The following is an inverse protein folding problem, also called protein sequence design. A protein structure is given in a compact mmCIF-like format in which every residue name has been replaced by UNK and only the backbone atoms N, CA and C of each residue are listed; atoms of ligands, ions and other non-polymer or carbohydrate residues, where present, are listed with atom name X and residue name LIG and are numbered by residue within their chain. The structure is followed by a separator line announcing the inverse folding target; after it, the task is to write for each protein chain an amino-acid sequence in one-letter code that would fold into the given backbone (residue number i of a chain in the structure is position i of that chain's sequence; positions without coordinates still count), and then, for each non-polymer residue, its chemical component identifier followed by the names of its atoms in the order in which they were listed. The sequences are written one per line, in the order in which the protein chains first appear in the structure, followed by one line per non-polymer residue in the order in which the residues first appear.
data_IF_667436021109
#
_entry.id   IF_667436021109
#
_cell.length_a   1.000
_cell.length_b   1.000
_cell.length_c   1.000
_cell.angle_alpha   90.00
_cell.angle_beta   90.00
_cell.angle_gamma   90.00
#
_symmetry.space_group_name_H-M   'P 1'
#
loop_
_entity.id
_entity.type
_entity.pdbx_description
1 polymer ?
#
# COMPACT_ATOMS: atom_id res chain seq x y z
N UNK A 1 -24.58 61.63 -44.49
CA UNK A 1 -24.15 60.89 -45.69
C UNK A 1 -22.48 60.61 -45.31
N UNK A 2 -21.66 61.40 -44.47
CA UNK A 2 -20.33 60.79 -44.27
C UNK A 2 -20.20 60.09 -43.42
N UNK A 3 -21.30 58.90 -42.42
CA UNK A 3 -21.31 57.91 -41.87
C UNK A 3 -21.55 56.79 -42.41
N UNK A 4 -21.75 56.67 -43.47
CA UNK A 4 -22.69 55.68 -44.71
C UNK A 4 -21.15 55.55 -45.64
N UNK A 5 -20.09 56.64 -45.79
CA UNK A 5 -19.39 56.70 -46.66
C UNK A 5 -17.74 55.78 -45.95
N UNK A 6 -18.07 56.42 -44.54
CA UNK A 6 -16.78 55.69 -43.68
C UNK A 6 -16.77 54.22 -43.61
N UNK A 7 -18.23 53.89 -43.34
CA UNK A 7 -18.91 52.20 -43.40
C UNK A 7 -18.60 51.50 -44.75
N UNK A 8 -18.70 52.26 -46.13
CA UNK A 8 -18.25 51.43 -47.31
C UNK A 8 -16.70 51.31 -47.41
N UNK A 9 -15.74 52.34 -46.77
CA UNK A 9 -14.43 52.67 -46.93
C UNK A 9 -13.97 51.52 -45.93
N UNK A 10 -14.31 51.29 -44.38
CA UNK A 10 -14.05 49.98 -43.84
C UNK A 10 -14.31 48.08 -44.24
N UNK A 11 -16.01 48.65 -45.06
CA UNK A 11 -16.13 47.23 -45.83
C UNK A 11 -14.93 46.93 -47.08
N UNK A 12 -14.47 47.71 -47.28
CA UNK A 12 -14.00 47.98 -48.53
C UNK A 12 -12.31 47.21 -48.04
N UNK A 13 -11.57 47.55 -46.65
CA UNK A 13 -10.50 47.00 -46.58
C UNK A 13 -10.30 45.83 -46.03
N UNK A 14 -11.74 45.63 -45.06
CA UNK A 14 -11.97 43.93 -45.06
C UNK A 14 -11.86 43.01 -45.95
N UNK A 15 -11.46 43.31 -47.40
CA UNK A 15 -11.33 42.21 -47.94
C UNK A 15 -9.87 42.10 -48.43
N UNK A 16 -9.38 43.02 -48.21
CA UNK A 16 -7.84 42.53 -48.27
C UNK A 16 -6.91 42.29 -47.55
N UNK A 17 -7.48 41.04 -46.33
CA UNK A 17 -6.34 40.14 -45.83
C UNK A 17 -6.60 38.90 -46.16
N UNK A 18 -5.84 38.67 -47.68
CA UNK A 18 -5.42 37.49 -48.63
C UNK A 18 -4.41 36.86 -47.95
N UNK A 19 -4.61 35.60 -47.04
CA UNK A 19 -3.58 35.45 -46.29
C UNK A 19 -3.05 34.95 -47.56
N UNK A 20 -1.49 35.56 -47.86
CA UNK A 20 -0.78 34.11 -49.11
C UNK A 20 0.05 33.29 -48.12
N UNK A 21 -0.21 31.87 -48.83
CA UNK A 21 0.66 30.85 -48.65
C UNK A 21 1.26 30.88 -49.23
N UNK A 22 2.96 31.07 -48.54
CA UNK A 22 3.92 30.99 -49.15
C UNK A 22 4.68 29.74 -49.36
N UNK A 23 3.73 28.76 -49.30
CA UNK A 23 4.33 27.41 -49.68
C UNK A 23 5.37 26.95 -48.61
N UNK A 24 5.66 25.62 -49.45
CA UNK A 24 6.70 24.94 -48.46
C UNK A 24 8.08 25.40 -48.89
N UNK A 25 8.96 26.55 -48.01
CA UNK A 25 10.39 27.41 -48.16
C UNK A 25 11.14 26.17 -47.26
N UNK A 26 11.77 25.26 -48.28
CA UNK A 26 12.65 24.54 -47.69
C UNK A 26 12.56 23.09 -47.74
N UNK A 27 13.80 22.26 -47.97
CA UNK A 27 13.62 20.84 -48.25
C UNK A 27 12.60 20.61 -46.95
N UNK A 28 11.91 20.07 -47.26
CA UNK A 28 10.74 19.42 -45.82
C UNK A 28 11.19 17.79 -46.20
N UNK A 29 11.56 17.05 -45.80
CA UNK A 29 11.58 15.33 -45.68
C UNK A 29 10.38 15.28 -45.17
N UNK A 30 9.52 13.88 -45.94
CA UNK A 30 8.79 13.00 -45.21
C UNK A 30 9.00 12.32 -43.78
N UNK A 31 8.40 12.67 -43.07
CA UNK A 31 8.58 11.55 -41.68
C UNK A 31 7.85 10.61 -42.06
N UNK A 32 8.76 9.69 -42.07
CA UNK A 32 8.49 8.07 -42.03
C UNK A 32 8.66 7.70 -41.08
N UNK A 33 7.68 8.15 -40.12
CA UNK A 33 7.50 7.62 -38.48
C UNK A 33 6.29 6.22 -39.03
N UNK A 34 6.81 5.04 -38.54
CA UNK A 34 6.08 4.22 -38.54
C UNK A 34 4.89 4.23 -37.46
N UNK A 35 4.06 3.72 -37.25
CA UNK A 35 3.02 3.96 -36.62
C UNK A 35 3.20 3.32 -34.86
N UNK A 36 3.33 3.88 -34.14
CA UNK A 36 3.69 3.77 -33.10
C UNK A 36 2.99 2.28 -32.08
N UNK A 37 1.88 2.21 -32.64
CA UNK A 37 0.85 0.77 -32.33
C UNK A 37 0.96 -0.22 -32.88
N UNK A 38 1.58 0.01 -34.47
CA UNK A 38 1.62 -1.16 -35.75
C UNK A 38 3.41 -1.69 -34.81
N UNK A 39 4.15 -1.16 -34.56
CA UNK A 39 5.71 -1.28 -34.21
C UNK A 39 5.10 -2.10 -32.66
N UNK A 40 4.32 -1.54 -31.84
CA UNK A 40 4.45 -2.46 -30.25
C UNK A 40 3.88 -3.85 -30.48
N UNK A 41 2.59 -4.03 -31.52
CA UNK A 41 2.11 -4.97 -31.88
C UNK A 41 3.12 -6.26 -32.60
N UNK A 42 3.95 -5.33 -33.85
CA UNK A 42 5.18 -6.32 -34.31
C UNK A 42 5.51 -6.93 -33.23
N UNK A 43 6.57 -6.19 -32.14
CA UNK A 43 7.44 -6.37 -31.52
C UNK A 43 6.95 -7.35 -30.46
N UNK A 44 5.40 -7.31 -29.68
CA UNK A 44 5.40 -8.43 -29.35
C UNK A 44 4.49 -9.33 -29.46
N UNK A 45 4.31 -9.75 -30.57
CA UNK A 45 4.11 -11.12 -31.42
C UNK A 45 5.45 -11.55 -32.06
N UNK A 46 6.16 -10.66 -31.80
CA UNK A 46 7.98 -11.18 -32.18
C UNK A 46 7.85 -12.09 -30.86
N UNK A 47 8.07 -11.32 -29.90
CA UNK A 47 8.42 -11.81 -28.26
C UNK A 47 7.09 -12.81 -27.74
N UNK A 48 5.97 -13.00 -28.14
CA UNK A 48 5.13 -14.16 -28.49
C UNK A 48 5.84 -15.11 -28.86
N UNK A 49 6.55 -15.23 -30.43
CA UNK A 49 6.80 -16.47 -31.26
C UNK A 49 7.88 -16.84 -30.62
N UNK A 50 9.11 -16.23 -30.42
CA UNK A 50 9.88 -16.77 -29.70
C UNK A 50 10.37 -16.53 -28.13
N UNK A 51 9.14 -16.87 -27.24
CA UNK A 51 9.26 -17.43 -26.19
C UNK A 51 9.36 -16.26 -25.21
N UNK A 52 10.00 -14.98 -25.07
CA UNK A 52 10.41 -14.09 -24.58
C UNK A 52 9.63 -13.65 -23.77
N UNK A 53 8.44 -13.21 -24.13
CA UNK A 53 6.94 -12.84 -23.34
C UNK A 53 6.54 -13.83 -22.23
N UNK A 54 6.46 -15.40 -22.60
CA UNK A 54 6.43 -16.24 -21.83
C UNK A 54 7.60 -16.54 -20.44
N UNK A 55 8.72 -16.26 -20.75
CA UNK A 55 10.02 -16.08 -20.10
C UNK A 55 9.96 -14.79 -18.60
N UNK A 56 9.46 -13.70 -19.88
CA UNK A 56 9.10 -12.34 -18.67
C UNK A 56 7.98 -12.61 -17.47
N UNK A 57 6.62 -12.98 -18.14
CA UNK A 57 5.53 -13.30 -17.34
C UNK A 57 6.24 -14.11 -16.23
N UNK A 58 6.68 -15.27 -16.04
CA UNK A 58 7.43 -15.88 -15.41
C UNK A 58 8.55 -15.50 -14.76
N UNK A 59 9.20 -14.62 -14.71
CA UNK A 59 10.01 -13.75 -14.09
C UNK A 59 9.60 -12.80 -13.08
N UNK A 60 7.98 -12.17 -13.68
CA UNK A 60 7.86 -11.46 -13.37
C UNK A 60 6.42 -12.36 -12.01
N UNK A 61 6.05 -12.73 -12.41
CA UNK A 61 5.17 -13.85 -11.65
C UNK A 61 6.16 -14.59 -9.97
N UNK A 62 7.27 -14.89 -11.10
CA UNK A 62 8.08 -15.42 -9.62
C UNK A 62 8.60 -14.37 -8.73
N UNK A 63 9.31 -13.19 -9.22
CA UNK A 63 9.61 -11.85 -8.61
C UNK A 63 8.42 -11.82 -7.28
N UNK A 64 7.06 -11.51 -7.87
CA UNK A 64 6.36 -10.96 -6.75
C UNK A 64 5.91 -12.34 -5.96
N UNK A 65 5.89 -13.61 -6.44
CA UNK A 65 5.62 -14.70 -5.55
C UNK A 65 7.11 -14.41 -4.23
N UNK A 66 8.14 -14.53 -4.55
CA UNK A 66 9.47 -13.90 -3.86
C UNK A 66 8.83 -12.55 -2.81
N UNK A 67 8.54 -11.41 -3.10
CA UNK A 67 8.39 -10.15 -2.67
C UNK A 67 6.88 -10.55 -1.99
N UNK A 68 6.24 -11.12 -1.59
CA UNK A 68 5.44 -11.65 -1.17
C UNK A 68 5.21 -12.75 0.30
N UNK A 69 6.29 -13.76 -0.51
CA UNK A 69 6.14 -14.57 0.09
C UNK A 69 7.35 -13.72 1.33
N UNK A 70 8.45 -13.39 1.26
CA UNK A 70 9.51 -13.08 1.91
C UNK A 70 9.78 -11.18 1.76
N UNK A 71 8.17 -10.41 2.37
CA UNK A 71 8.79 -9.34 2.57
C UNK A 71 9.48 -8.72 3.26
N UNK A 72 10.18 -7.50 2.77
CA UNK A 72 11.67 -6.82 3.06
C UNK A 72 11.27 -6.42 4.73
N UNK A 73 12.09 -6.90 5.51
CA UNK A 73 12.16 -6.25 6.90
C UNK A 73 13.22 -5.45 6.83
N UNK A 74 13.16 -4.34 7.55
CA UNK A 74 14.20 -2.85 7.73
C UNK A 74 14.56 -2.75 9.03
N UNK A 75 14.60 -3.78 9.51
CA UNK A 75 14.84 -3.97 11.03
C UNK A 75 15.09 -5.07 11.84
N UNK A 76 15.65 -5.69 12.26
CA UNK A 76 16.16 -6.79 13.13
C UNK A 76 15.18 -6.53 14.28
N UNK A 77 14.51 -7.06 15.22
CA UNK A 77 14.35 -6.88 16.66
C UNK A 77 14.93 -8.11 17.28
N UNK A 78 15.27 -7.87 18.43
CA UNK A 78 16.32 -8.59 19.39
C UNK A 78 15.17 -9.72 20.03
N UNK A 79 15.54 -11.01 20.22
CA UNK A 79 14.80 -11.76 21.13
C UNK A 79 15.37 -11.08 22.57
N UNK A 80 13.76 -11.35 22.87
CA UNK A 80 13.41 -11.04 24.24
C UNK A 80 14.47 -11.88 25.36
N UNK A 81 15.03 -11.43 25.98
CA UNK A 81 15.75 -11.60 27.15
C UNK A 81 15.25 -11.97 28.75
N UNK A 82 14.22 -10.97 29.35
CA UNK A 82 13.32 -10.73 30.06
C UNK A 82 11.96 -10.64 29.48
N UNK A 83 11.36 -11.08 30.53
CA UNK A 83 9.49 -10.51 30.25
C UNK A 83 9.62 -9.03 30.18
N UNK A 84 9.02 -8.68 29.38
CA UNK A 84 8.53 -6.71 29.71
C UNK A 84 6.86 -6.58 29.77
N UNK A 85 6.36 -5.74 30.11
CA UNK A 85 5.29 -5.66 29.94
C UNK A 85 4.65 -4.01 30.03
N UNK A 86 3.88 -3.15 29.08
CA UNK A 86 3.19 -2.02 29.33
C UNK A 86 1.94 -1.65 28.70
N UNK A 87 1.60 -0.78 28.91
CA UNK A 87 0.61 -0.24 28.19
C UNK A 87 0.60 0.45 27.19
N UNK A 88 -0.46 0.83 26.29
CA UNK A 88 -0.64 1.15 24.89
C UNK A 88 -2.16 2.03 25.10
N UNK A 89 -2.63 3.53 24.93
CA UNK A 89 -3.88 4.41 24.78
C UNK A 89 -4.13 4.36 23.56
N UNK A 90 -4.89 3.44 22.95
CA UNK A 90 -5.09 3.56 21.61
C UNK A 90 -5.79 4.75 21.05
N UNK A 91 -6.37 5.85 22.27
CA UNK A 91 -7.19 7.04 21.90
C UNK A 91 -6.93 7.64 20.94
N UNK A 92 -7.59 8.59 19.79
CA UNK A 92 -7.00 9.16 18.98
C UNK A 92 -7.97 10.76 19.38
N UNK A 93 -7.15 11.82 18.85
CA UNK A 93 -7.80 13.05 19.21
C UNK A 93 -8.38 13.60 17.48
N UNK A 94 -9.37 13.59 17.21
CA UNK A 94 -9.99 14.14 15.62
C UNK A 94 -9.84 15.32 15.48
N UNK A 95 -8.88 15.24 13.98
CA UNK A 95 -8.35 16.10 14.17
C UNK A 95 -9.77 17.69 13.36
N UNK A 96 -10.69 17.04 12.77
CA UNK A 96 -12.14 17.67 12.26
C UNK A 96 -12.93 17.55 12.71
N UNK A 97 -14.22 18.04 12.95
CA UNK A 97 -15.25 17.60 12.95
C UNK A 97 -15.76 16.23 11.75
N UNK A 98 -16.02 15.20 12.39
CA UNK A 98 -17.08 14.29 12.03
C UNK A 98 -18.39 14.29 11.81
N UNK A 99 -18.90 14.18 10.24
CA UNK A 99 -20.09 14.26 9.99
C UNK A 99 -20.44 13.66 8.91
N UNK A 100 -22.43 13.63 9.35
CA UNK A 100 -22.54 12.23 8.89
C UNK A 100 -22.93 12.77 7.03
N UNK A 101 -23.86 11.94 6.10
CA UNK A 101 -24.17 12.29 4.99
C UNK A 101 -25.05 13.86 4.94
N UNK A 102 -25.56 14.22 5.90
CA UNK A 102 -26.76 15.47 5.91
C UNK A 102 -25.93 16.78 6.72
N UNK A 103 -24.29 16.48 6.91
CA UNK A 103 -23.81 17.45 7.39
C UNK A 103 -24.40 17.54 8.46
N UNK A 104 -24.82 16.87 9.84
CA UNK A 104 -24.88 16.66 10.84
C UNK A 104 -23.46 16.25 11.39
N UNK A 105 -23.27 16.93 12.77
CA UNK A 105 -21.74 16.76 13.20
C UNK A 105 -22.01 15.50 14.89
N UNK A 106 -21.60 14.69 14.79
CA UNK A 106 -21.78 13.89 16.04
C UNK A 106 -20.10 13.38 16.25
N UNK A 107 -19.17 13.84 15.87
CA UNK A 107 -18.10 14.25 17.07
C UNK A 107 -17.45 15.07 16.63
N UNK A 108 -17.51 16.47 17.31
CA UNK A 108 -16.63 17.20 17.48
C UNK A 108 -15.13 17.48 17.03
N UNK A 109 -14.32 18.41 16.27
CA UNK A 109 -12.67 18.20 16.34
C UNK A 109 -12.49 18.49 17.92
N UNK A 110 -11.25 17.93 18.19
CA UNK A 110 -10.54 17.96 19.16
C UNK A 110 -10.89 16.77 20.10
N UNK A 111 -12.06 16.46 19.83
CA UNK A 111 -12.57 15.17 20.78
C UNK A 111 -11.72 13.88 20.93
N UNK A 112 -11.48 13.49 21.98
CA UNK A 112 -10.61 12.52 22.81
C UNK A 112 -10.99 11.29 22.21
N UNK A 113 -10.99 9.91 21.42
CA UNK A 113 -12.20 8.96 20.86
C UNK A 113 -11.47 7.81 20.97
N UNK A 114 -11.33 6.78 21.95
CA UNK A 114 -11.19 5.57 21.93
C UNK A 114 -11.78 4.58 21.58
N UNK A 115 -11.08 4.02 19.97
CA UNK A 115 -11.84 3.02 19.89
C UNK A 115 -12.43 1.70 20.61
N UNK A 116 -11.40 0.91 21.16
CA UNK A 116 -11.98 0.19 22.50
C UNK A 116 -13.30 0.55 22.79
N UNK A 117 -13.48 1.53 23.35
CA UNK A 117 -15.62 1.90 23.50
C UNK A 117 -16.51 1.56 23.06
N UNK A 118 -15.99 1.21 21.46
CA UNK A 118 -17.01 0.81 20.37
C UNK A 118 -16.68 -0.48 19.66
N UNK A 119 -15.72 -0.96 19.70
CA UNK A 119 -14.83 -2.19 19.21
C UNK A 119 -13.84 -3.03 19.83
N UNK A 120 -14.08 -3.86 20.61
CA UNK A 120 -13.16 -5.08 21.12
C UNK A 120 -12.29 -5.66 20.53
N UNK A 121 -11.01 -5.76 20.69
CA UNK A 121 -10.03 -6.80 20.38
C UNK A 121 -10.70 -7.94 20.28
N UNK A 122 -10.80 -8.72 19.09
CA UNK A 122 -11.55 -9.78 19.72
C UNK A 122 -10.60 -11.33 19.70
N UNK A 123 -9.38 -11.01 19.19
CA UNK A 123 -8.04 -11.56 19.07
C UNK A 123 -7.02 -10.91 19.84
N UNK A 124 -6.15 -11.61 20.12
CA UNK A 124 -4.52 -11.21 20.53
C UNK A 124 -3.82 -10.95 19.33
N UNK A 125 -2.58 -10.12 19.46
CA UNK A 125 -2.02 -10.02 18.58
C UNK A 125 -0.62 -10.84 18.80
N UNK A 126 0.31 -11.50 18.50
CA UNK A 126 1.49 -12.54 18.63
C UNK A 126 2.33 -11.46 17.63
N UNK A 127 3.49 -11.55 17.74
CA UNK A 127 4.64 -10.67 17.15
C UNK A 127 5.61 -11.93 17.46
N UNK A 128 6.09 -12.49 16.06
CA UNK A 128 7.21 -13.73 15.88
C UNK A 128 7.59 -13.21 14.47
N UNK A 129 9.38 -13.58 15.07
CA UNK A 129 10.61 -13.27 14.13
C UNK A 129 10.13 -15.22 13.32
N UNK A 130 9.13 -14.85 12.38
CA UNK A 130 9.05 -16.32 11.55
C UNK A 130 10.53 -16.92 10.85
N UNK A 131 11.39 -16.41 11.05
CA UNK A 131 12.72 -17.56 10.78
C UNK A 131 13.36 -18.38 12.08
N UNK A 132 12.90 -17.70 13.44
CA UNK A 132 13.27 -18.51 14.37
C UNK A 132 12.32 -19.72 14.75
N UNK A 133 12.45 -20.99 14.81
CA UNK A 133 11.77 -22.22 15.11
C UNK A 133 11.23 -22.74 16.62
N UNK A 134 12.17 -21.36 17.39
CA UNK A 134 11.36 -21.75 18.74
C UNK A 134 10.25 -20.35 19.11
N UNK A 135 10.28 -19.75 18.10
CA UNK A 135 9.45 -18.71 18.36
C UNK A 135 8.03 -18.87 17.14
N UNK A 136 8.24 -19.81 16.57
CA UNK A 136 7.08 -20.24 15.20
C UNK A 136 6.45 -21.14 16.39
N UNK A 137 7.39 -22.18 17.05
CA UNK A 137 6.71 -23.22 17.95
C UNK A 137 5.73 -22.64 18.84
N UNK A 138 6.86 -22.19 19.67
CA UNK A 138 5.55 -20.70 20.75
C UNK A 138 4.37 -20.28 20.43
N UNK A 139 4.31 -20.02 19.39
CA UNK A 139 3.36 -18.65 18.63
C UNK A 139 2.12 -20.09 18.27
N UNK A 140 2.69 -21.47 17.86
CA UNK A 140 1.34 -21.72 17.47
C UNK A 140 0.88 -22.43 18.57
N UNK A 141 2.01 -23.20 19.78
CA UNK A 141 0.71 -23.30 20.99
C UNK A 141 0.14 -22.77 21.56
N UNK A 142 0.44 -21.31 21.18
CA UNK A 142 -0.48 -20.09 21.84
C UNK A 142 -2.00 -20.43 21.03
N UNK A 143 -1.53 -20.14 20.02
CA UNK A 143 -2.86 -20.36 18.92
C UNK A 143 -3.87 -21.60 19.63
N UNK A 144 -3.01 -22.75 19.53
CA UNK A 144 -4.10 -23.85 19.59
C UNK A 144 -4.79 -23.87 21.28
N UNK A 145 -3.85 -23.47 21.90
CA UNK A 145 -4.15 -23.17 23.66
C UNK A 145 -5.71 -22.22 23.39
N UNK A 146 -5.38 -21.11 23.13
CA UNK A 146 -6.31 -19.81 22.92
C UNK A 146 -7.50 -20.08 22.11
N UNK A 147 -7.73 -21.62 21.60
CA UNK A 147 -8.68 -21.94 20.14
C UNK A 147 -8.86 -21.12 19.29
N UNK A 148 -7.79 -20.69 18.78
CA UNK A 148 -7.64 -19.50 17.64
C UNK A 148 -8.00 -18.09 17.67
N UNK A 149 -8.21 -18.01 18.88
CA UNK A 149 -8.92 -16.43 19.22
C UNK A 149 -7.00 -15.54 19.40
N UNK A 150 -6.28 -16.17 17.67
CA UNK A 150 -5.18 -15.15 18.11
C UNK A 150 -4.50 -15.12 16.54
N UNK A 151 -3.91 -14.15 15.99
CA UNK A 151 -3.11 -13.64 15.13
C UNK A 151 -1.94 -13.79 14.93
N UNK A 152 -1.27 -14.52 14.79
CA UNK A 152 0.15 -14.75 14.66
C UNK A 152 0.65 -13.57 13.15
N UNK A 153 1.42 -12.93 13.71
CA UNK A 153 2.46 -11.78 12.82
C UNK A 153 3.71 -11.85 12.92
N UNK A 154 4.19 -11.86 11.48
CA UNK A 154 5.40 -12.25 11.48
C UNK A 154 5.67 -11.10 10.83
N UNK A 155 7.10 -10.57 11.33
CA UNK A 155 8.13 -9.41 11.45
C UNK A 155 9.13 -9.89 10.28
N UNK A 156 9.56 -11.07 10.16
CA UNK A 156 10.15 -12.14 8.88
C UNK A 156 9.82 -13.35 8.95
N UNK A 157 10.69 -13.06 7.84
CA UNK A 157 10.43 -14.96 7.48
C UNK A 157 9.44 -15.18 6.17
N UNK A 158 9.68 -16.39 5.47
CA UNK A 158 8.44 -16.73 4.20
C UNK A 158 7.34 -17.18 4.76
N UNK A 159 6.07 -16.23 4.58
CA UNK A 159 5.27 -16.21 5.48
C UNK A 159 3.81 -17.28 4.84
N UNK A 160 4.43 -17.58 3.02
CA UNK A 160 3.28 -18.57 2.58
C UNK A 160 3.87 -19.92 2.74
N UNK A 161 5.33 -20.12 2.54
CA UNK A 161 5.88 -21.44 3.19
C UNK A 161 5.57 -22.01 4.74
N UNK A 162 5.11 -20.88 5.63
CA UNK A 162 4.71 -21.01 6.93
C UNK A 162 3.29 -21.46 6.97
N UNK A 163 2.42 -20.63 5.99
CA UNK A 163 1.12 -20.92 5.99
C UNK A 163 0.91 -22.06 5.53
N UNK A 164 1.58 -22.85 4.06
CA UNK A 164 1.38 -24.14 3.94
C UNK A 164 2.04 -25.33 5.01
N UNK A 165 3.11 -24.93 5.30
CA UNK A 165 3.34 -26.22 6.40
C UNK A 165 3.31 -26.33 7.51
N UNK A 166 2.24 -24.92 8.29
CA UNK A 166 1.52 -25.33 9.65
C UNK A 166 -0.06 -25.43 9.42
N UNK A 167 -0.31 -25.18 8.15
CA UNK A 167 -1.84 -25.02 7.86
C UNK A 167 -2.34 -24.37 8.71
N UNK A 168 -2.02 -22.90 9.45
CA UNK A 168 -2.72 -22.08 9.83
C UNK A 168 -1.86 -20.61 9.07
N UNK A 169 -3.47 -19.61 9.57
CA UNK A 169 -3.00 -18.35 8.90
C UNK A 169 -1.89 -17.22 10.00
N UNK A 170 -1.11 -16.91 9.15
CA UNK A 170 -0.18 -16.12 9.62
C UNK A 170 -0.44 -14.96 8.83
N UNK A 171 0.17 -13.29 9.39
CA UNK A 171 0.24 -12.11 8.65
C UNK A 171 1.35 -11.52 8.96
N UNK A 172 1.38 -10.38 8.23
CA UNK A 172 2.70 -9.86 8.22
C UNK A 172 2.67 -8.54 8.79
N UNK A 173 3.37 -8.01 9.42
CA UNK A 173 3.78 -6.24 9.82
C UNK A 173 4.45 -5.71 9.04
N UNK A 174 3.87 -5.54 7.97
CA UNK A 174 4.68 -4.95 6.40
C UNK A 174 5.01 -3.03 6.77
N UNK A 175 6.44 -2.47 6.82
CA UNK A 175 7.04 -1.46 7.08
C UNK A 175 7.09 -1.68 8.70
N UNK A 176 6.74 -2.37 9.48
CA UNK A 176 6.73 -2.70 11.14
C UNK A 176 6.04 -1.39 11.28
N UNK A 177 4.77 -1.38 10.99
CA UNK A 177 3.63 -0.38 11.28
C UNK A 177 3.32 -0.51 12.91
N UNK A 178 2.95 -2.14 13.19
CA UNK A 178 2.25 -2.14 14.49
C UNK A 178 3.58 -2.20 15.53
N UNK A 179 4.82 -2.76 15.21
CA UNK A 179 5.83 -2.70 15.92
C UNK A 179 6.44 -1.42 16.38
N UNK A 180 6.01 -0.24 15.39
CA UNK A 180 6.44 1.05 15.98
C UNK A 180 5.38 1.70 16.76
N UNK A 181 4.25 1.61 16.57
CA UNK A 181 3.08 2.29 16.97
C UNK A 181 2.80 1.31 18.42
N UNK A 182 3.12 0.14 18.54
CA UNK A 182 3.23 -0.32 20.13
C UNK A 182 4.48 -0.36 20.64
N UNK A 183 5.47 0.54 20.49
CA UNK A 183 7.10 0.73 20.83
C UNK A 183 7.67 -1.24 21.15
N UNK A 184 7.38 -1.67 20.47
CA UNK A 184 7.99 -3.52 20.40
C UNK A 184 9.30 -3.46 20.37
N UNK A 185 9.85 -3.52 21.17
CA UNK A 185 11.75 -3.35 21.25
C UNK A 185 11.97 -4.97 20.79
N UNK A 186 11.62 -6.22 21.47
CA UNK A 186 11.94 -7.81 21.45
C UNK A 186 10.81 -8.30 21.04
N UNK A 187 11.07 -9.63 20.56
CA UNK A 187 10.23 -10.51 20.11
C UNK A 187 10.38 -12.22 20.91
N UNK A 188 9.56 -13.18 21.22
CA UNK A 188 8.12 -12.72 20.83
C UNK A 188 7.40 -11.54 21.85
N UNK A 189 6.36 -10.83 21.14
CA UNK A 189 5.47 -9.83 21.91
C UNK A 189 4.19 -10.45 21.77
N UNK A 190 3.35 -10.06 22.74
CA UNK A 190 2.15 -10.33 22.69
C UNK A 190 1.13 -8.71 22.81
N UNK A 191 0.16 -8.74 22.08
CA UNK A 191 -0.73 -7.35 22.77
C UNK A 191 -2.30 -7.84 22.47
N UNK A 192 -2.89 -7.93 23.80
CA UNK A 192 -4.47 -7.93 24.24
C UNK A 192 -4.83 -7.26 24.80
N UNK A 193 -5.96 -6.59 24.49
CA UNK A 193 -6.88 -5.63 25.27
C UNK A 193 -7.08 -6.22 26.95
N UNK A 194 -6.63 -5.08 27.52
CA UNK A 194 -7.41 -5.17 28.74
C UNK A 194 -8.07 -3.87 29.46
N UNK A 195 -9.68 -4.02 29.36
CA UNK A 195 -10.16 -2.76 29.65
C UNK A 195 -10.00 -1.67 28.07
N UNK A 196 -10.14 -0.41 28.25
CA UNK A 196 -9.81 0.70 27.58
C UNK A 196 -8.71 0.97 26.79
N UNK A 197 -7.54 -0.51 27.28
CA UNK A 197 -5.86 -0.10 26.74
C UNK A 197 -5.18 -1.64 26.12
N UNK A 198 -4.70 -1.16 25.36
CA UNK A 198 -3.88 -2.71 24.99
C UNK A 198 -2.81 -2.78 25.95
N UNK A 199 -2.38 -4.12 26.35
CA UNK A 199 -1.30 -4.48 27.29
C UNK A 199 -0.36 -5.39 26.11
N UNK A 200 0.53 -4.76 26.19
CA UNK A 200 1.53 -5.40 25.47
C UNK A 200 2.99 -6.27 26.69
N UNK A 201 2.94 -7.36 25.76
CA UNK A 201 4.01 -8.11 26.91
C UNK A 201 5.29 -8.54 26.10
N UNK A 202 6.61 -8.68 25.81
CA UNK A 202 7.64 -9.38 25.33
C UNK A 202 7.63 -10.03 26.36
N UNK A 203 7.68 -11.23 25.87
CA UNK A 203 7.84 -12.91 26.45
C UNK A 203 9.36 -13.35 25.82
N UNK A 204 10.05 -13.39 27.41
CA UNK A 204 11.39 -14.66 26.98
C UNK A 204 11.25 -16.09 26.72
N UNK A 205 11.76 -16.89 25.85
CA UNK A 205 11.43 -18.03 25.87
C UNK A 205 12.75 -18.82 25.96
#
# INVERSE_FOLDING_TARGET
MKKILLALLFLLISKMALAKDYGIIGATYQIKEKNLLEEIQEKLQLAKKDGRLNKFQEQVKNNIFQQINEPKSHNFLKNAIENRQWFYDPSVHLPYDLKDQNGKIFYKAHTKVNPLEKISLSKSLIFINGVDSNQVKWAIDQYHKKKSKVKIILTQGKIIDLMSAKKIRFYFDQNQTLIKKFEIQALPAVVEQQGKLLKIIEVAL
#
